data_IF_536001594883
#
_entry.id   IF_536001594883
#
_cell.length_a   1.000
_cell.length_b   1.000
_cell.length_c   1.000
_cell.angle_alpha   90.00
_cell.angle_beta   90.00
_cell.angle_gamma   90.00
#
_symmetry.space_group_name_H-M   'P 1'
#
loop_
_entity.id
_entity.type
_entity.pdbx_description
1 polymer ?
#
# COMPACT_ATOMS: atom_id res chain seq x y z
N UNK A 1 -1.08 27.82 17.94
CA UNK A 1 -1.13 26.58 18.67
C UNK A 1 -1.42 25.64 17.43
N UNK A 2 -0.44 24.51 18.22
CA UNK A 2 -0.51 22.68 17.01
C UNK A 2 -1.86 22.78 17.27
N UNK A 3 -2.96 22.52 16.21
CA UNK A 3 -4.02 21.43 16.72
C UNK A 3 -3.71 20.25 16.78
N UNK A 4 -4.34 19.64 18.42
CA UNK A 4 -4.11 18.70 18.29
C UNK A 4 -4.93 17.73 17.31
N UNK A 5 -4.85 17.09 16.70
CA UNK A 5 -5.25 16.58 14.96
C UNK A 5 -5.65 15.52 15.89
N UNK A 6 -5.60 15.30 16.82
CA UNK A 6 -6.06 13.39 17.38
C UNK A 6 -5.58 13.08 19.09
N UNK A 7 -7.06 13.32 19.63
CA UNK A 7 -7.19 12.89 20.49
C UNK A 7 -8.85 11.77 21.08
N UNK A 8 -8.98 11.62 19.66
CA UNK A 8 -10.04 10.73 19.50
C UNK A 8 -9.74 9.20 18.96
N UNK A 9 -11.00 8.31 19.56
CA UNK A 9 -10.79 7.43 18.85
C UNK A 9 -10.98 7.13 17.30
N UNK A 10 -10.53 6.44 16.56
CA UNK A 10 -10.78 5.98 14.82
C UNK A 10 -12.84 6.56 15.09
N UNK A 11 -13.24 5.96 15.50
CA UNK A 11 -14.54 5.78 15.05
C UNK A 11 -15.56 7.18 15.38
N UNK A 12 -14.76 8.19 16.35
CA UNK A 12 -15.56 9.23 16.76
C UNK A 12 -14.59 10.18 16.03
N UNK A 13 -13.24 10.15 15.15
CA UNK A 13 -12.94 10.70 14.38
C UNK A 13 -13.64 11.10 13.48
N UNK A 14 -13.81 9.56 12.11
CA UNK A 14 -14.50 9.48 11.71
C UNK A 14 -16.40 10.49 11.43
N UNK A 15 -16.68 10.38 12.73
CA UNK A 15 -17.89 10.59 12.90
C UNK A 15 -17.83 12.34 13.27
N UNK A 16 -16.84 12.73 13.78
CA UNK A 16 -16.47 13.81 13.55
C UNK A 16 -16.31 14.94 12.57
N UNK A 17 -16.06 14.43 11.29
CA UNK A 17 -15.64 14.37 10.17
C UNK A 17 -17.23 13.95 9.20
N UNK A 18 -18.01 13.83 9.61
CA UNK A 18 -19.59 13.70 8.87
C UNK A 18 -19.55 11.79 8.70
N UNK A 19 -18.35 10.80 8.79
CA UNK A 19 -19.01 9.89 8.56
C UNK A 19 -19.08 9.03 9.52
N UNK A 20 -20.28 8.26 9.73
CA UNK A 20 -20.88 7.24 10.82
C UNK A 20 -20.80 5.88 10.19
N UNK A 21 -19.41 5.63 10.04
CA UNK A 21 -18.82 3.86 9.46
C UNK A 21 -19.45 2.50 10.23
N UNK A 22 -20.43 3.39 12.02
CA UNK A 22 -20.64 2.01 12.54
C UNK A 22 -22.16 1.73 11.52
N UNK A 23 -22.99 2.95 11.31
CA UNK A 23 -24.29 2.73 10.72
C UNK A 23 -24.16 2.52 9.35
N UNK A 24 -23.02 3.04 8.44
CA UNK A 24 -22.84 2.60 7.37
C UNK A 24 -22.38 0.75 7.33
N UNK A 25 -21.65 0.48 8.23
CA UNK A 25 -21.52 -0.98 8.18
C UNK A 25 -22.60 -1.71 8.61
N UNK A 26 -23.43 -1.76 9.61
CA UNK A 26 -24.52 -1.95 10.48
C UNK A 26 -25.58 -2.23 9.31
N UNK A 27 -26.31 -1.65 8.80
CA UNK A 27 -27.17 -1.44 7.63
C UNK A 27 -26.71 -2.43 6.72
N UNK A 28 -25.52 -2.28 5.69
CA UNK A 28 -25.16 -2.77 4.97
C UNK A 28 -25.36 -2.12 4.01
N UNK A 29 -25.08 -1.12 4.37
CA UNK A 29 -25.10 0.54 3.36
C UNK A 29 -23.65 0.77 2.16
N UNK A 30 -22.77 -0.06 2.44
CA UNK A 30 -21.48 -0.33 1.87
C UNK A 30 -21.03 -2.01 1.51
N UNK A 31 -20.65 -1.79 0.56
CA UNK A 31 -19.69 -3.11 0.52
C UNK A 31 -18.50 -3.13 1.13
N UNK A 32 -17.72 -2.31 0.76
CA UNK A 32 -16.29 -1.32 0.68
C UNK A 32 -15.78 -1.01 1.89
N UNK A 33 -15.02 -0.93 2.90
CA UNK A 33 -14.26 -0.01 3.75
C UNK A 33 -13.16 0.62 3.48
N UNK A 34 -12.40 1.59 2.77
CA UNK A 34 -11.40 2.11 2.14
C UNK A 34 -10.60 2.50 3.39
N UNK A 35 -10.03 2.83 4.67
CA UNK A 35 -9.53 3.43 5.83
C UNK A 35 -8.48 4.13 4.83
N UNK A 36 -8.03 5.58 5.01
CA UNK A 36 -6.57 6.20 4.75
C UNK A 36 -6.17 6.17 6.45
N UNK A 37 -4.87 6.18 6.36
CA UNK A 37 -4.19 6.39 7.70
C UNK A 37 -3.54 7.82 7.89
N UNK A 38 -4.57 8.87 7.95
CA UNK A 38 -4.48 10.21 8.12
C UNK A 38 -3.58 10.08 9.58
N UNK A 39 -2.32 11.33 9.52
CA UNK A 39 -0.93 10.99 10.68
C UNK A 39 -1.35 9.97 11.65
N UNK A 40 -1.38 9.12 11.30
CA UNK A 40 -0.96 7.50 12.16
C UNK A 40 0.31 6.73 11.93
N UNK A 41 0.93 6.88 13.30
CA UNK A 41 2.43 6.16 13.08
C UNK A 41 2.38 5.20 13.03
N UNK A 42 1.18 3.94 12.97
CA UNK A 42 1.70 2.64 12.69
C UNK A 42 -0.13 2.27 12.54
N UNK A 43 0.19 1.11 11.70
CA UNK A 43 -1.05 0.24 11.06
C UNK A 43 -1.88 0.04 12.72
N UNK A 44 -1.09 -0.50 13.37
CA UNK A 44 -1.88 -1.19 14.43
C UNK A 44 -2.70 0.17 15.66
N UNK A 45 -2.10 1.32 15.53
CA UNK A 45 -2.87 2.16 16.32
C UNK A 45 -4.84 2.75 15.73
N UNK A 46 -4.66 2.55 14.59
CA UNK A 46 -6.11 2.80 14.17
C UNK A 46 -6.83 1.99 13.45
N UNK A 47 -6.01 0.29 12.43
CA UNK A 47 -6.79 -0.48 12.23
C UNK A 47 -7.83 -1.03 12.86
N UNK A 48 -7.12 -1.48 14.11
CA UNK A 48 -7.97 -2.69 14.73
C UNK A 48 -9.31 -2.57 15.23
N UNK A 49 -10.09 -1.02 15.60
CA UNK A 49 -11.11 -0.87 15.79
C UNK A 49 -11.88 -1.00 14.38
N UNK A 50 -11.62 -0.83 13.28
CA UNK A 50 -12.32 -1.23 11.88
C UNK A 50 -12.19 -2.49 11.39
N UNK A 51 -11.12 -3.28 11.77
CA UNK A 51 -11.47 -4.61 11.90
C UNK A 51 -12.07 -4.98 12.38
N UNK A 52 -12.35 -5.15 13.73
CA UNK A 52 -13.39 -5.86 14.63
C UNK A 52 -14.78 -5.03 14.14
N UNK A 53 -15.23 -3.96 14.00
CA UNK A 53 -16.14 -3.67 13.34
C UNK A 53 -16.95 -4.08 11.84
N UNK A 54 -16.01 -4.76 11.03
CA UNK A 54 -16.49 -5.42 9.58
C UNK A 54 -16.22 -6.62 10.01
N UNK A 55 -15.90 -7.32 11.09
CA UNK A 55 -15.53 -8.65 11.36
C UNK A 55 -17.11 -9.09 11.08
N UNK A 56 -17.19 -10.28 10.78
CA UNK A 56 -19.00 -11.02 11.01
C UNK A 56 -19.73 -10.15 9.99
N UNK A 57 -19.55 -9.36 9.18
CA UNK A 57 -20.34 -8.79 8.12
C UNK A 57 -19.81 -9.33 6.51
N UNK A 58 -20.29 -8.81 5.84
CA UNK A 58 -20.15 -9.05 4.34
C UNK A 58 -19.00 -7.62 3.93
N UNK A 59 -18.86 -7.03 4.69
CA UNK A 59 -18.13 -4.97 4.30
C UNK A 59 -16.75 -5.56 4.31
N UNK A 60 -16.29 -5.28 3.04
CA UNK A 60 -14.61 -5.98 3.15
C UNK A 60 -13.51 -4.68 3.55
N UNK A 61 -12.64 -5.16 4.00
CA UNK A 61 -11.66 -4.38 4.64
C UNK A 61 -10.46 -4.42 4.14
N UNK A 62 -10.39 -2.43 3.08
CA UNK A 62 -9.04 -2.46 1.77
C UNK A 62 -8.28 -1.21 2.53
N UNK A 63 -7.51 -1.39 3.57
CA UNK A 63 -6.85 -0.34 4.12
C UNK A 63 -5.58 0.54 2.86
N UNK A 64 -5.66 1.71 2.95
CA UNK A 64 -4.27 2.25 2.34
C UNK A 64 -3.15 1.96 2.56
N UNK A 65 -2.08 1.40 1.92
CA UNK A 65 -1.15 0.88 1.98
C UNK A 65 -0.08 1.94 1.96
N UNK A 66 0.22 2.69 3.82
CA UNK A 66 1.16 3.75 3.76
C UNK A 66 2.38 3.22 4.51
N UNK A 67 3.65 3.89 4.48
CA UNK A 67 3.80 5.43 3.64
C UNK A 67 3.75 4.91 2.27
N UNK A 68 3.02 6.08 1.61
CA UNK A 68 2.91 5.48 -0.04
C UNK A 68 4.01 5.46 -0.62
N UNK A 69 5.31 5.80 -0.31
CA UNK A 69 6.57 6.05 -0.97
C UNK A 69 7.53 5.28 -0.32
N UNK A 70 7.63 3.81 -0.70
CA UNK A 70 9.15 2.94 0.10
C UNK A 70 9.24 1.87 -1.05
N UNK A 71 10.57 1.22 -0.83
CA UNK A 71 11.04 0.27 -1.33
C UNK A 71 10.21 -0.96 -1.09
N UNK A 72 10.33 -1.46 -1.90
CA UNK A 72 9.83 -3.27 -2.71
C UNK A 72 9.53 -4.00 -1.06
N UNK A 73 10.73 -4.22 -0.54
CA UNK A 73 10.90 -5.13 0.47
C UNK A 73 10.10 -4.28 1.37
N UNK A 74 10.15 -3.27 2.15
CA UNK A 74 9.34 -2.55 2.81
C UNK A 74 7.94 -2.29 2.70
N UNK A 75 6.94 -2.17 1.07
CA UNK A 75 6.19 -2.23 1.21
C UNK A 75 5.44 -3.71 0.96
N UNK A 76 6.38 -4.64 1.12
CA UNK A 76 5.93 -6.51 1.05
C UNK A 76 5.73 -6.32 3.16
N UNK A 77 6.56 -5.69 3.76
CA UNK A 77 6.23 -5.71 5.21
C UNK A 77 4.92 -5.11 5.74
N UNK A 78 4.50 -4.17 4.84
CA UNK A 78 3.74 -2.82 5.22
C UNK A 78 2.55 -4.03 4.65
N UNK A 79 2.33 -4.49 3.98
CA UNK A 79 1.19 -5.79 3.14
C UNK A 79 0.97 -6.09 4.11
N UNK A 80 2.20 -7.26 4.68
CA UNK A 80 1.55 -8.10 5.20
C UNK A 80 1.46 -7.83 6.96
N UNK A 81 1.41 -6.43 7.32
CA UNK A 81 1.75 -6.07 8.62
C UNK A 81 -0.11 -5.52 8.45
N UNK A 82 -0.47 -5.06 7.35
CA UNK A 82 -2.14 -4.65 7.02
C UNK A 82 -3.09 -6.44 7.26
N UNK A 83 -2.51 -6.86 6.43
CA UNK A 83 -3.05 -8.90 6.72
C UNK A 83 -3.13 -9.15 7.36
N UNK A 84 -2.00 -9.07 8.56
CA UNK A 84 -1.94 -9.45 10.04
C UNK A 84 -3.20 -9.15 10.69
N UNK A 85 -3.09 -7.48 10.52
CA UNK A 85 -4.39 -6.94 11.33
C UNK A 85 -5.76 -7.50 11.23
N UNK A 86 -6.33 -7.89 9.88
CA UNK A 86 -7.37 -7.96 9.32
C UNK A 86 -7.83 -7.59 7.87
N UNK A 87 -6.71 -6.77 7.76
CA UNK A 87 -7.07 -7.00 5.92
C UNK A 87 -7.70 -7.64 5.25
N UNK A 88 -8.79 -7.26 4.09
CA UNK A 88 -9.03 -8.17 3.23
C UNK A 88 -8.33 -8.23 2.22
N UNK A 89 -7.84 -6.80 2.16
CA UNK A 89 -7.05 -6.32 0.81
C UNK A 89 -6.25 -5.16 0.96
N UNK A 90 -5.89 -4.53 -0.20
CA UNK A 90 -5.02 -2.95 -0.49
C UNK A 90 -5.40 -2.25 -1.41
N UNK A 91 -5.43 -1.14 -0.49
CA UNK A 91 -6.03 0.29 -1.78
C UNK A 91 -4.67 1.02 -1.70
N UNK A 92 -4.48 1.43 -2.90
CA UNK A 92 -3.36 2.37 -3.15
C UNK A 92 -3.79 3.88 -3.62
N UNK A 93 -3.25 4.86 -2.94
CA UNK A 93 -4.08 6.19 -3.02
C UNK A 93 -2.91 7.39 -4.06
N UNK A 94 -3.42 8.14 -4.60
CA UNK A 94 -2.37 8.46 -5.97
C UNK A 94 -1.52 7.60 -6.78
N UNK A 95 -1.85 6.84 -7.35
CA UNK A 95 -1.14 5.68 -8.05
C UNK A 95 -0.50 6.57 -9.04
N UNK A 96 -1.04 7.52 -9.85
CA UNK A 96 -0.85 8.11 -11.19
C UNK A 96 0.11 9.16 -11.21
N UNK A 97 0.72 9.59 -9.88
CA UNK A 97 1.64 10.29 -9.89
C UNK A 97 2.92 9.75 -9.22
N UNK A 98 2.99 8.34 -9.34
CA UNK A 98 3.76 7.61 -9.23
C UNK A 98 4.24 6.47 -10.09
N UNK A 99 3.40 6.42 -11.67
CA UNK A 99 3.79 5.84 -12.42
C UNK A 99 5.46 5.12 -12.44
N UNK A 100 6.06 6.94 -12.97
CA UNK A 100 7.48 6.80 -13.02
C UNK A 100 8.37 5.36 -12.02
N UNK A 101 7.77 5.18 -11.17
CA UNK A 101 8.23 4.64 -10.18
C UNK A 101 8.66 3.01 -10.15
N UNK A 102 9.46 2.56 -11.22
CA UNK A 102 8.61 1.42 -11.67
C UNK A 102 9.31 0.54 -10.73
N UNK A 103 10.33 0.48 -10.23
CA UNK A 103 10.95 -0.38 -9.13
C UNK A 103 9.41 -0.93 -8.23
N UNK A 104 8.97 0.47 -7.59
CA UNK A 104 8.08 0.03 -6.66
C UNK A 104 7.21 -1.19 -6.88
N UNK A 105 6.53 -0.63 -8.15
CA UNK A 105 5.41 -1.06 -9.15
C UNK A 105 5.74 -2.67 -9.33
N UNK A 106 7.10 -3.27 -9.70
CA UNK A 106 7.60 -4.30 -9.44
C UNK A 106 6.78 -5.37 -8.05
N UNK A 107 7.24 -4.67 -6.92
CA UNK A 107 6.22 -5.22 -6.01
C UNK A 107 4.89 -4.66 -6.18
N UNK A 108 4.03 -4.04 -5.95
CA UNK A 108 3.09 -3.39 -5.85
C UNK A 108 2.23 -4.50 -6.43
N UNK A 109 2.04 -4.82 -7.19
CA UNK A 109 1.17 -5.76 -8.64
C UNK A 109 0.82 -6.56 -7.99
N UNK A 110 2.24 -7.03 -7.15
CA UNK A 110 1.85 -8.69 -6.15
C UNK A 110 1.21 -8.53 -5.22
N UNK A 111 1.11 -7.54 -4.47
CA UNK A 111 0.83 -7.13 -2.93
C UNK A 111 -0.50 -7.96 -2.80
N UNK A 112 -1.61 -8.27 -3.50
CA UNK A 112 -2.65 -9.00 -3.98
C UNK A 112 -2.92 -10.68 -3.09
N UNK A 113 -1.64 -11.05 -3.75
CA UNK A 113 -1.17 -12.69 -3.01
C UNK A 113 -1.02 -12.59 -1.67
N UNK A 114 -2.26 -12.50 -0.93
CA UNK A 114 -1.99 -12.70 0.18
C UNK A 114 -1.21 -14.18 0.68
N UNK A 115 -1.41 -15.36 0.40
CA UNK A 115 -1.20 -16.34 1.09
C UNK A 115 0.38 -16.17 0.62
N UNK A 116 0.87 -15.56 -0.48
CA UNK A 116 1.94 -15.64 -0.96
C UNK A 116 3.46 -15.03 -0.25
N UNK A 117 2.51 -13.92 0.18
CA UNK A 117 3.47 -12.33 1.11
C UNK A 117 4.79 -13.38 1.90
N UNK A 118 4.02 -14.10 2.99
CA UNK A 118 4.52 -14.52 3.89
C UNK A 118 5.43 -14.91 3.44
N UNK A 119 5.54 -16.51 2.93
CA UNK A 119 6.73 -16.60 1.73
C UNK A 119 7.74 -16.24 1.32
N UNK A 120 7.05 -15.15 0.26
CA UNK A 120 8.47 -13.93 -0.06
C UNK A 120 9.24 -13.37 0.94
N UNK A 121 8.08 -13.39 2.12
CA UNK A 121 9.02 -12.23 2.96
C UNK A 121 10.24 -13.03 3.93
N UNK A 122 9.69 -14.65 4.40
CA UNK A 122 10.34 -15.81 4.66
C UNK A 122 12.25 -15.79 3.99
N UNK A 123 11.62 -15.48 2.75
CA UNK A 123 12.74 -15.92 0.93
C UNK A 123 13.49 -14.35 1.16
N UNK A 124 13.44 -13.18 1.79
CA UNK A 124 14.13 -12.09 1.59
C UNK A 124 13.63 -11.53 0.33
N UNK A 125 12.53 -11.34 -0.14
CA UNK A 125 11.91 -11.13 -1.58
C UNK A 125 11.89 -9.99 -1.59
N UNK A 126 11.77 -9.30 -2.43
CA UNK A 126 11.28 -7.95 -2.59
C UNK A 126 11.83 -6.51 -3.26
N UNK A 127 12.92 -6.75 -3.10
CA UNK A 127 14.33 -6.10 -4.27
C UNK A 127 14.86 -6.65 -5.03
N UNK A 128 14.51 -7.65 -5.04
CA UNK A 128 14.70 -8.84 -6.44
C UNK A 128 13.80 -8.83 -7.46
N UNK A 129 12.71 -8.31 -7.45
CA UNK A 129 11.87 -7.93 -8.67
C UNK A 129 12.37 -7.05 -9.64
N UNK A 130 13.30 -6.08 -9.44
CA UNK A 130 13.26 -5.06 -10.18
C UNK A 130 15.15 -5.01 -10.67
N UNK A 131 15.46 -5.18 -11.25
CA UNK A 131 17.04 -5.49 -12.02
C UNK A 131 17.34 -3.97 -12.87
N UNK A 132 17.85 -2.70 -12.61
CA UNK A 132 19.04 -1.60 -13.18
C UNK A 132 20.09 -2.64 -13.91
N UNK A 133 19.93 -3.05 -15.30
CA UNK A 133 21.40 -3.85 -15.69
C UNK A 133 21.94 -1.86 -16.55
N UNK A 134 22.86 -2.50 -16.41
CA UNK A 134 23.75 -1.06 -16.64
C UNK A 134 24.69 -1.73 -18.12
N UNK A 135 24.22 -1.06 -19.36
CA UNK A 135 24.74 -2.08 -20.66
C UNK A 135 25.55 -0.79 -21.25
N UNK A 136 26.85 -1.31 -21.66
CA UNK A 136 27.51 -0.60 -22.85
C UNK A 136 27.45 -0.88 -23.94
N UNK A 137 26.49 -1.52 -24.53
CA UNK A 137 25.93 -1.77 -25.77
C UNK A 137 24.76 -2.45 -26.02
N UNK A 138 23.48 -2.32 -26.75
CA UNK A 138 22.60 -2.82 -27.19
C UNK A 138 22.00 -3.16 -28.23
N UNK A 139 22.70 -3.74 -28.76
CA UNK A 139 22.63 -4.23 -30.34
C UNK A 139 23.98 -3.10 -30.95
N UNK A 140 23.57 -2.65 -31.72
CA UNK A 140 24.14 -1.63 -32.56
C UNK A 140 24.18 -0.26 -31.75
N UNK A 141 23.44 -0.46 -30.25
CA UNK A 141 23.50 1.39 -30.06
C UNK A 141 24.19 0.93 -28.76
N UNK A 142 25.11 2.26 -28.78
CA UNK A 142 25.94 2.08 -27.56
C UNK A 142 24.93 2.75 -26.33
N UNK A 143 25.80 2.50 -24.94
CA UNK A 143 24.56 3.03 -23.68
C UNK A 143 25.62 4.35 -23.39
N UNK A 144 26.63 4.21 -23.61
CA UNK A 144 27.50 5.55 -23.60
C UNK A 144 27.30 6.97 -24.88
N UNK A 145 26.66 7.59 -24.19
CA UNK A 145 25.71 9.00 -24.88
C UNK A 145 26.75 9.70 -26.16
N UNK A 146 28.32 9.46 -25.74
CA UNK A 146 29.10 9.78 -27.04
C UNK A 146 28.99 9.37 -28.08
N UNK A 147 28.99 7.72 -28.24
CA UNK A 147 28.76 6.76 -29.24
C UNK A 147 27.14 6.47 -29.70
N UNK A 148 26.10 7.48 -29.54
CA UNK A 148 24.81 7.59 -29.78
C UNK A 148 24.34 6.68 -31.45
N UNK A 149 25.28 7.12 -32.35
CA UNK A 149 25.23 5.80 -33.54
C UNK A 149 26.79 5.59 -34.04
N UNK A 150 26.77 4.49 -34.58
CA UNK A 150 27.45 3.69 -34.94
C UNK A 150 27.14 2.15 -35.64
N UNK A 151 26.50 2.89 -36.90
CA UNK A 151 26.72 1.99 -37.96
C UNK A 151 25.91 3.09 -39.41
N UNK A 152 26.43 3.49 -39.87
CA UNK A 152 26.31 3.93 -41.38
C UNK A 152 27.27 2.85 -42.37
#
# INVERSE_FOLDING_TARGET
MPAAYNTNTTHESNLRWGIDVETLVAEGLIDYLMPHPTFAKSAADWLPPLAALVKDTPVKLYPDLYPRRQPPAAALYSAQTLYDLGADGLTFWDTYSRVYRISEWAMMKRLGHREEIALWREQGRGDDYFRVLDFKWLGDRSGDPRFFQTNG
#
